data_IF_052995137669
#
_entry.id   IF_052995137669
#
_cell.length_a   1.000
_cell.length_b   1.000
_cell.length_c   1.000
_cell.angle_alpha   90.00
_cell.angle_beta   90.00
_cell.angle_gamma   90.00
#
_symmetry.space_group_name_H-M   'P 1'
#
loop_
_entity.id
_entity.type
_entity.pdbx_description
1 polymer ?
#
# COMPACT_ATOMS: atom_id res chain seq x y z
N UNK A 1 15.88 -15.90 0.50
CA UNK A 1 15.78 -16.65 -1.08
C UNK A 1 16.80 -16.13 -1.70
N UNK A 2 16.98 -16.72 -2.62
CA UNK A 2 18.18 -16.03 -3.91
C UNK A 2 17.37 -15.23 -4.70
N UNK A 3 18.25 -14.47 -5.55
CA UNK A 3 17.75 -13.37 -6.51
C UNK A 3 17.67 -11.83 -6.16
N UNK A 4 17.04 -12.50 -4.50
CA UNK A 4 15.93 -10.85 -3.91
C UNK A 4 16.72 -9.60 -4.50
N UNK A 5 16.07 -8.70 -4.54
CA UNK A 5 16.23 -7.10 -4.92
C UNK A 5 15.97 -5.83 -3.69
N UNK A 6 16.70 -5.43 -2.59
CA UNK A 6 15.82 -4.85 -1.63
C UNK A 6 16.53 -3.41 -2.34
N UNK A 7 15.55 -2.71 -1.95
CA UNK A 7 15.42 -1.15 -2.05
C UNK A 7 16.07 -0.54 -1.07
N UNK A 8 16.39 0.97 -0.90
CA UNK A 8 16.82 1.43 0.08
C UNK A 8 16.10 1.30 1.81
N UNK A 9 16.29 1.71 2.57
CA UNK A 9 15.56 1.14 4.00
C UNK A 9 14.41 0.33 3.97
N UNK A 10 14.30 -0.43 3.43
CA UNK A 10 13.52 -2.18 3.75
C UNK A 10 13.99 -2.28 5.00
N UNK A 11 13.06 -2.64 5.73
CA UNK A 11 13.07 -3.33 7.10
C UNK A 11 12.34 -4.97 7.01
N UNK A 12 13.08 -5.61 7.61
CA UNK A 12 12.30 -7.01 8.05
C UNK A 12 12.51 -7.50 9.66
N UNK A 13 10.94 -8.04 10.32
CA UNK A 13 11.29 -8.77 11.17
C UNK A 13 11.78 -9.89 11.62
N UNK A 14 12.40 -10.61 12.48
CA UNK A 14 13.06 -11.69 12.24
C UNK A 14 12.23 -12.62 12.35
N UNK A 15 12.54 -14.08 12.19
CA UNK A 15 11.31 -14.90 11.80
C UNK A 15 10.62 -15.41 10.67
N UNK A 16 11.27 -14.89 9.49
CA UNK A 16 10.43 -14.92 8.17
C UNK A 16 11.15 -15.22 7.81
N UNK A 17 10.43 -15.85 6.52
CA UNK A 17 10.87 -16.63 5.18
C UNK A 17 10.30 -15.88 3.52
N UNK A 18 11.51 -15.36 3.28
CA UNK A 18 11.40 -14.39 1.91
C UNK A 18 11.94 -15.21 0.53
N UNK A 19 10.60 -15.98 0.05
CA UNK A 19 10.81 -16.32 -1.23
C UNK A 19 12.18 -16.25 -2.15
N UNK A 20 11.97 -16.74 -3.68
CA UNK A 20 13.08 -16.79 -4.50
C UNK A 20 12.90 -15.29 -5.51
N UNK A 21 13.55 -15.06 -5.89
CA UNK A 21 13.55 -13.67 -7.09
C UNK A 21 12.25 -13.08 -6.34
N UNK A 22 12.48 -12.41 -5.15
CA UNK A 22 11.72 -11.27 -4.86
C UNK A 22 12.12 -9.80 -5.15
N UNK A 23 10.97 -8.90 -5.29
CA UNK A 23 11.80 -7.50 -5.29
C UNK A 23 10.79 -7.00 -4.52
N UNK A 24 11.57 -5.77 -3.35
CA UNK A 24 10.70 -4.67 -2.73
C UNK A 24 11.20 -3.49 -2.53
N UNK A 25 10.06 -2.74 -3.12
CA UNK A 25 10.13 -1.48 -2.86
C UNK A 25 11.04 -0.81 -1.65
N UNK A 26 11.46 0.32 -2.01
CA UNK A 26 12.15 1.62 -0.71
C UNK A 26 11.59 1.76 0.48
N UNK A 27 11.46 1.46 1.52
CA UNK A 27 11.10 1.46 2.64
C UNK A 27 9.57 0.49 2.77
N UNK A 28 9.77 -0.70 2.25
CA UNK A 28 9.13 -1.76 2.09
C UNK A 28 9.20 -2.38 3.76
N UNK A 29 7.96 -2.82 4.81
CA UNK A 29 8.04 -3.13 6.13
C UNK A 29 7.69 -4.64 5.40
N UNK A 30 8.67 -5.72 5.77
CA UNK A 30 7.83 -6.59 5.37
C UNK A 30 7.87 -7.36 7.30
N UNK A 31 6.77 -7.81 7.11
CA UNK A 31 6.02 -8.36 8.36
C UNK A 31 5.67 -10.23 8.45
N UNK A 32 5.43 -10.70 7.46
CA UNK A 32 5.16 -11.79 7.27
C UNK A 32 6.14 -12.57 6.07
N UNK A 33 5.53 -14.08 5.59
CA UNK A 33 7.00 -14.85 5.14
C UNK A 33 6.35 -13.86 3.74
N UNK A 34 7.20 -13.99 2.55
CA UNK A 34 7.01 -13.57 1.16
C UNK A 34 7.08 -15.34 0.09
N UNK A 35 6.01 -15.47 -0.63
CA UNK A 35 6.21 -16.10 -1.53
C UNK A 35 6.80 -15.99 -2.80
N UNK A 36 7.59 -16.95 -3.46
CA UNK A 36 8.79 -16.74 -4.59
C UNK A 36 7.95 -15.93 -5.58
N UNK A 37 8.75 -14.92 -6.18
CA UNK A 37 8.54 -13.99 -7.36
C UNK A 37 7.74 -13.18 -7.44
N UNK A 38 7.60 -12.20 -5.64
CA UNK A 38 6.80 -11.17 -5.24
C UNK A 38 7.54 -10.09 -5.55
N UNK A 39 6.15 -9.17 -5.77
CA UNK A 39 7.23 -7.95 -5.84
C UNK A 39 5.97 -6.53 -4.93
N UNK A 40 6.89 -6.25 -3.87
CA UNK A 40 6.15 -5.64 -2.90
C UNK A 40 6.64 -4.39 -2.30
N UNK A 41 5.42 -3.37 -1.88
CA UNK A 41 5.93 -2.36 -1.27
C UNK A 41 5.07 -1.47 -0.14
N UNK A 42 5.52 -0.75 0.60
CA UNK A 42 4.64 -0.89 1.45
C UNK A 42 4.82 -1.25 2.76
N UNK A 43 4.14 -0.79 3.84
CA UNK A 43 4.01 -1.47 4.88
C UNK A 43 2.83 -1.51 5.91
N UNK A 44 2.87 -2.94 6.15
CA UNK A 44 2.93 -3.84 5.85
C UNK A 44 3.50 -4.21 4.36
N UNK A 45 4.41 -5.09 4.06
CA UNK A 45 4.37 -5.52 2.44
C UNK A 45 3.07 -5.95 1.62
N UNK A 46 2.44 -5.68 0.26
CA UNK A 46 2.05 -5.90 -0.40
C UNK A 46 2.01 -5.93 -1.90
N UNK A 47 1.34 -6.94 -2.53
CA UNK A 47 1.95 -7.05 -4.01
C UNK A 47 1.52 -5.48 -4.70
N UNK A 48 3.01 -5.05 -5.14
CA UNK A 48 3.19 -4.12 -5.87
C UNK A 48 2.06 -3.19 -6.12
N UNK A 49 1.53 -3.81 -7.15
CA UNK A 49 0.26 -3.38 -7.82
C UNK A 49 -1.16 -3.28 -7.02
N UNK A 50 -1.34 -3.78 -6.03
CA UNK A 50 -2.32 -3.30 -4.74
C UNK A 50 -2.13 -1.60 -4.26
N UNK A 51 -0.74 -2.25 -4.19
CA UNK A 51 0.11 -0.74 -3.79
C UNK A 51 0.09 0.38 -3.81
N UNK A 52 0.02 0.18 -5.70
CA UNK A 52 -0.47 1.58 -6.05
C UNK A 52 -1.39 1.95 -6.74
N UNK A 53 -2.32 0.93 -6.54
CA UNK A 53 -3.97 1.38 -6.15
C UNK A 53 -4.06 2.34 -4.56
N UNK A 54 -3.92 1.31 -3.98
CA UNK A 54 -4.35 2.36 -2.37
C UNK A 54 -3.36 3.91 -2.42
N UNK A 55 -1.75 4.28 -3.04
CA UNK A 55 -1.73 5.62 -3.24
C UNK A 55 -2.67 6.22 -4.05
N UNK A 56 -2.95 5.64 -5.67
CA UNK A 56 -3.89 6.71 -5.72
C UNK A 56 -5.01 7.02 -5.85
N UNK A 57 -5.28 6.02 -4.43
CA UNK A 57 -6.99 6.16 -3.96
C UNK A 57 -6.48 7.31 -2.61
N UNK A 58 -5.41 7.44 -2.05
CA UNK A 58 -5.39 8.49 -0.81
C UNK A 58 -4.65 9.46 -1.99
N UNK A 59 -4.47 9.79 -2.69
CA UNK A 59 -4.71 10.75 -3.63
C UNK A 59 -5.55 11.47 -3.56
N UNK A 60 -6.67 10.56 -4.04
CA UNK A 60 -8.34 11.21 -3.83
C UNK A 60 -8.89 11.62 -3.03
N UNK A 61 -8.51 11.49 -1.98
CA UNK A 61 -8.94 11.48 -0.67
C UNK A 61 -9.58 12.84 -0.14
N UNK A 62 -8.22 13.70 -0.46
CA UNK A 62 -9.26 15.15 -0.50
C UNK A 62 -10.24 15.61 -1.23
N UNK A 63 -10.02 15.29 -1.88
CA UNK A 63 -11.12 15.48 -3.55
C UNK A 63 -12.83 14.78 -3.05
N UNK A 64 -12.22 13.80 -2.20
CA UNK A 64 -13.46 13.18 -1.85
C UNK A 64 -14.25 13.69 -0.60
N UNK A 65 -13.66 13.88 0.42
CA UNK A 65 -14.01 14.76 1.20
C UNK A 65 -14.54 15.61 0.92
N UNK A 66 -13.97 16.86 -0.12
CA UNK A 66 -14.77 17.77 -0.18
C UNK A 66 -16.31 17.04 -0.96
N UNK A 67 -16.46 16.15 -1.75
CA UNK A 67 -17.62 15.86 -2.73
C UNK A 67 -18.69 15.70 -1.00
N UNK A 68 -18.28 14.99 -0.37
CA UNK A 68 -19.42 14.39 0.92
C UNK A 68 -19.55 15.46 1.53
N UNK A 69 -18.62 16.46 1.60
CA UNK A 69 -19.55 18.02 2.31
C UNK A 69 -20.41 18.40 1.56
N UNK A 70 -19.74 19.07 0.44
CA UNK A 70 -21.11 19.00 -0.68
C UNK A 70 -22.48 18.32 -0.87
N UNK A 71 -22.23 17.26 -0.94
CA UNK A 71 -23.50 15.83 -0.83
C UNK A 71 -24.18 16.41 0.74
N UNK A 72 -23.14 16.35 1.87
CA UNK A 72 -24.45 16.75 3.12
C UNK A 72 -24.68 17.53 3.02
N UNK A 73 -24.76 19.26 2.67
CA UNK A 73 -25.36 19.91 2.44
C UNK A 73 -26.16 20.86 1.55
N UNK A 74 -26.13 19.73 0.37
CA UNK A 74 -27.12 19.83 -0.70
C UNK A 74 -28.52 18.61 0.09
N UNK A 75 -28.06 17.38 0.74
CA UNK A 75 -29.17 17.00 1.48
C UNK A 75 -29.58 17.74 2.46
N UNK A 76 -28.83 18.90 3.38
CA UNK A 76 -29.46 19.31 4.42
C UNK A 76 -30.71 20.75 3.62
N UNK A 77 -30.24 20.44 2.47
CA UNK A 77 -30.99 21.92 2.36
C UNK A 77 -32.05 21.42 1.64
N UNK A 78 -32.53 20.10 1.00
CA UNK A 78 -33.55 19.39 0.31
C UNK A 78 -34.40 19.33 2.12
N UNK A 79 -34.04 19.07 3.27
CA UNK A 79 -34.58 19.03 4.18
C UNK A 79 -35.32 20.14 4.92
N UNK A 80 -34.97 21.10 4.66
CA UNK A 80 -35.49 21.94 4.96
C UNK A 80 -37.09 21.94 4.44
#
# INVERSE_FOLDING_TARGET
GDNCVFAGQVGTVGHITIGNNCQFAGRTGITHNIPDNSVCAGFPAQPYKEWLKQEASLRKVGDLLKKVKELEKALAELKK
#
